data_IF_589782251609
#
_entry.id   IF_589782251609
#
_cell.length_a   1.000
_cell.length_b   1.000
_cell.length_c   1.000
_cell.angle_alpha   90.00
_cell.angle_beta   90.00
_cell.angle_gamma   90.00
#
_symmetry.space_group_name_H-M   'P 1'
#
loop_
_entity.id
_entity.type
_entity.pdbx_description
1 polymer ?
#
# COMPACT_ATOMS: atom_id res chain seq x y z
N UNK A 1 83.82 18.14 -24.47
CA UNK A 1 83.12 18.85 -25.12
C UNK A 1 82.28 19.96 -24.00
N UNK A 2 82.91 21.08 -24.16
CA UNK A 2 81.75 22.12 -23.62
C UNK A 2 80.77 22.41 -24.44
N UNK A 3 79.85 22.91 -23.62
CA UNK A 3 79.34 24.04 -23.67
C UNK A 3 78.43 24.40 -22.16
N UNK A 4 79.10 25.33 -21.60
CA UNK A 4 77.92 26.08 -20.50
C UNK A 4 76.40 27.05 -20.88
N UNK A 5 76.13 27.49 -19.81
CA UNK A 5 75.56 28.68 -19.78
C UNK A 5 74.96 28.62 -17.81
N UNK A 6 75.40 29.77 -17.57
CA UNK A 6 75.03 30.02 -16.24
C UNK A 6 73.99 31.37 -15.81
N UNK A 7 73.74 31.59 -14.79
CA UNK A 7 72.72 32.58 -13.81
C UNK A 7 72.03 32.34 -12.98
N UNK A 8 71.72 32.86 -11.90
CA UNK A 8 72.40 33.02 -10.88
C UNK A 8 71.58 34.05 -9.91
N UNK A 9 71.83 33.51 -8.21
CA UNK A 9 71.78 33.86 -7.00
C UNK A 9 70.32 34.65 -6.81
N UNK A 10 69.48 34.70 -5.87
CA UNK A 10 69.48 35.83 -4.58
C UNK A 10 68.90 35.09 -3.63
N UNK A 11 69.27 35.24 -2.60
CA UNK A 11 68.43 35.20 -1.28
C UNK A 11 68.01 36.41 -0.81
N UNK A 12 66.71 36.52 -0.43
CA UNK A 12 66.28 37.79 0.42
C UNK A 12 65.75 37.46 1.52
N UNK A 13 66.26 37.79 2.76
CA UNK A 13 65.18 38.12 3.84
C UNK A 13 64.52 38.97 4.10
N UNK A 14 62.82 38.81 4.25
CA UNK A 14 61.83 39.72 4.56
C UNK A 14 61.02 39.32 5.92
N UNK A 15 61.75 39.89 7.20
CA UNK A 15 61.03 39.83 8.65
C UNK A 15 59.78 40.92 8.24
N UNK A 16 58.28 40.02 8.90
CA UNK A 16 57.45 41.19 8.89
C UNK A 16 56.38 40.04 9.94
N UNK A 17 56.47 40.54 11.03
CA UNK A 17 55.18 40.41 12.06
C UNK A 17 53.86 39.74 12.13
N UNK A 18 54.60 39.26 13.37
CA UNK A 18 53.21 39.09 13.90
C UNK A 18 52.24 39.70 14.14
N UNK A 19 51.19 39.20 13.59
CA UNK A 19 49.73 38.95 14.52
C UNK A 19 48.66 37.98 15.00
N UNK A 20 48.70 38.07 16.19
CA UNK A 20 47.87 37.10 17.06
C UNK A 20 46.90 36.25 16.09
N UNK A 21 46.74 35.08 16.06
CA UNK A 21 45.40 34.39 15.55
C UNK A 21 44.26 34.83 16.28
N UNK A 22 43.03 35.00 15.95
CA UNK A 22 41.96 35.19 16.69
C UNK A 22 41.45 33.65 16.56
N UNK A 23 40.89 33.32 17.86
CA UNK A 23 40.18 32.26 17.85
C UNK A 23 39.18 32.17 17.04
N UNK A 24 38.45 31.47 15.87
CA UNK A 24 37.30 31.27 15.32
C UNK A 24 36.51 30.44 16.70
N UNK A 25 35.51 31.31 17.26
CA UNK A 25 34.27 30.86 17.66
C UNK A 25 33.81 29.91 17.02
N UNK A 26 33.60 28.93 17.32
CA UNK A 26 32.29 27.99 16.72
C UNK A 26 31.09 28.43 16.52
N UNK A 27 30.78 28.93 15.19
CA UNK A 27 29.31 29.52 15.00
C UNK A 27 28.62 28.76 15.55
N UNK A 28 27.27 29.13 16.09
CA UNK A 28 26.07 28.76 16.71
C UNK A 28 25.51 27.49 16.19
N UNK A 29 25.74 26.45 15.95
CA UNK A 29 24.75 25.51 15.07
C UNK A 29 23.22 25.93 15.48
N UNK A 30 22.90 26.32 14.19
CA UNK A 30 20.55 26.70 14.54
C UNK A 30 20.20 25.40 14.93
N UNK A 31 19.85 25.61 15.90
CA UNK A 31 19.09 24.14 16.75
C UNK A 31 18.52 23.62 15.13
N UNK A 32 18.43 22.46 14.99
CA UNK A 32 17.70 21.38 14.18
C UNK A 32 15.80 22.16 13.83
N UNK A 33 15.66 22.71 12.42
CA UNK A 33 14.83 23.20 12.78
C UNK A 33 13.66 21.96 12.81
N UNK A 34 12.80 22.37 14.39
CA UNK A 34 11.86 21.56 14.64
C UNK A 34 10.84 21.92 13.70
N UNK A 35 10.05 21.02 12.58
CA UNK A 35 9.36 20.47 11.21
C UNK A 35 8.47 20.82 12.19
N UNK A 36 7.69 21.72 12.09
CA UNK A 36 6.12 22.31 13.09
C UNK A 36 5.33 20.87 12.27
N UNK A 37 5.02 20.20 13.21
CA UNK A 37 3.85 19.62 13.45
C UNK A 37 2.36 20.00 12.73
N UNK A 38 1.61 19.24 11.88
CA UNK A 38 0.33 20.35 11.12
C UNK A 38 -0.40 19.85 12.94
N UNK A 39 -1.70 20.20 12.89
CA UNK A 39 -2.43 20.28 13.75
C UNK A 39 -3.25 18.85 13.49
N UNK A 40 -3.75 18.19 14.73
CA UNK A 40 -4.10 17.08 14.61
C UNK A 40 -4.84 16.60 13.96
N UNK A 41 -5.17 15.60 12.54
CA UNK A 41 -6.01 15.44 11.29
C UNK A 41 -7.10 14.90 11.76
N UNK A 42 -8.14 15.08 11.83
CA UNK A 42 -9.66 14.25 11.82
C UNK A 42 -9.49 12.82 11.38
N UNK A 43 -8.49 12.19 10.47
CA UNK A 43 -8.73 10.85 10.29
C UNK A 43 -7.26 10.07 11.29
N UNK A 44 -7.05 11.06 12.07
CA UNK A 44 -5.66 10.48 12.87
C UNK A 44 -4.12 10.16 12.31
N UNK A 45 -4.27 10.78 11.15
CA UNK A 45 -2.80 10.86 10.28
C UNK A 45 -1.57 11.06 11.68
N UNK A 46 -0.61 10.69 11.26
CA UNK A 46 0.60 10.70 12.35
C UNK A 46 1.86 10.86 11.13
N UNK A 47 1.93 10.69 10.00
CA UNK A 47 3.30 11.05 9.17
C UNK A 47 2.54 10.48 7.52
N UNK A 48 3.15 11.49 6.89
CA UNK A 48 3.26 10.99 5.29
C UNK A 48 4.97 11.23 5.19
N UNK A 49 4.77 10.09 4.71
CA UNK A 49 6.23 9.70 3.95
C UNK A 49 6.01 9.53 1.89
N UNK A 50 7.54 10.30 1.52
CA UNK A 50 7.73 9.79 0.16
C UNK A 50 8.15 8.71 0.15
N UNK A 51 7.73 7.80 -0.53
CA UNK A 51 8.34 6.69 -0.94
C UNK A 51 9.54 6.31 -2.09
N UNK A 52 10.60 6.01 -1.89
CA UNK A 52 11.40 6.04 -2.87
C UNK A 52 12.31 4.88 -3.20
N UNK A 53 11.75 3.69 -3.98
CA UNK A 53 12.23 2.17 -3.74
C UNK A 53 12.15 1.61 -1.95
N UNK A 54 13.52 1.52 -1.51
CA UNK A 54 13.18 0.88 0.06
C UNK A 54 13.49 1.94 1.23
N UNK A 55 13.55 3.66 1.00
CA UNK A 55 14.03 4.46 1.56
C UNK A 55 12.28 5.19 1.70
N UNK A 56 12.45 5.53 2.83
CA UNK A 56 11.38 6.35 3.61
C UNK A 56 11.72 7.54 3.66
N UNK A 57 10.99 9.11 3.04
CA UNK A 57 11.63 10.82 3.54
C UNK A 57 10.29 11.15 3.92
N UNK A 58 10.25 11.60 5.39
CA UNK A 58 9.20 12.43 6.06
C UNK A 58 8.83 13.64 5.28
N UNK A 59 7.69 13.30 4.68
CA UNK A 59 6.86 15.05 4.26
C UNK A 59 6.00 15.42 4.60
N UNK A 60 5.16 15.06 5.85
CA UNK A 60 4.53 15.96 6.42
C UNK A 60 4.24 14.59 7.71
N UNK A 61 4.13 15.84 8.81
CA UNK A 61 4.00 14.83 10.23
C UNK A 61 2.57 15.59 10.87
N UNK A 62 2.13 15.24 11.93
CA UNK A 62 0.42 15.49 12.56
C UNK A 62 1.08 15.52 14.21
N UNK A 63 0.35 16.58 14.40
CA UNK A 63 0.17 16.41 16.42
C UNK A 63 -0.86 15.35 16.11
N UNK A 64 -0.69 14.16 17.39
CA UNK A 64 -1.04 13.03 17.30
C UNK A 64 -1.86 12.91 18.76
N UNK A 65 -3.08 12.36 18.92
CA UNK A 65 -3.85 12.15 20.01
C UNK A 65 -3.55 11.55 20.95
N UNK A 66 -3.56 12.09 22.44
CA UNK A 66 -2.99 11.13 23.73
C UNK A 66 -2.96 9.68 23.55
N UNK A 67 -4.22 8.80 23.28
CA UNK A 67 -4.30 7.64 23.30
C UNK A 67 -3.20 7.39 22.10
N UNK A 68 -3.23 7.88 21.24
CA UNK A 68 -2.31 7.12 20.16
C UNK A 68 -0.54 7.69 20.19
N UNK A 69 -0.31 8.20 21.22
CA UNK A 69 1.10 8.80 21.10
C UNK A 69 2.48 7.77 20.86
N UNK A 70 2.03 6.32 21.50
CA UNK A 70 2.66 5.06 21.19
C UNK A 70 3.14 5.17 19.85
N UNK A 71 2.48 4.93 18.72
CA UNK A 71 2.25 5.30 17.62
C UNK A 71 3.36 6.50 17.10
N UNK A 72 3.51 7.25 17.52
CA UNK A 72 4.77 8.38 16.85
C UNK A 72 5.97 7.70 16.78
N UNK A 73 6.03 6.62 17.58
CA UNK A 73 7.43 5.98 17.15
C UNK A 73 8.06 5.20 15.90
N UNK A 74 8.99 6.10 15.32
CA UNK A 74 9.80 5.87 13.99
C UNK A 74 10.01 4.68 13.82
N UNK A 75 10.09 3.60 14.89
CA UNK A 75 10.48 2.11 14.68
C UNK A 75 9.51 1.27 14.19
N UNK A 76 8.48 1.69 14.78
CA UNK A 76 7.09 1.14 14.28
C UNK A 76 7.01 1.26 12.29
N UNK A 77 6.78 2.54 12.32
CA UNK A 77 6.76 3.10 11.06
C UNK A 77 7.99 2.14 9.93
N UNK A 78 9.04 2.09 10.43
CA UNK A 78 9.78 1.37 9.77
C UNK A 78 9.98 -0.21 9.84
N UNK A 79 9.60 -0.62 10.73
CA UNK A 79 8.88 -2.49 10.92
C UNK A 79 7.94 -2.56 10.01
N UNK A 80 6.75 -1.62 10.06
CA UNK A 80 5.75 -2.09 8.81
C UNK A 80 6.28 -1.75 7.68
N UNK A 81 7.07 -0.36 7.20
CA UNK A 81 7.49 -0.05 6.37
C UNK A 81 8.78 -1.16 5.19
N UNK A 82 9.69 -2.16 6.63
CA UNK A 82 10.51 -3.42 6.12
C UNK A 82 9.43 -4.29 5.70
N UNK A 83 8.37 -4.57 6.18
CA UNK A 83 7.50 -5.29 5.60
C UNK A 83 6.71 -5.50 4.52
N UNK A 84 6.19 -4.16 4.14
CA UNK A 84 5.77 -3.55 2.81
C UNK A 84 6.67 -3.88 1.88
N UNK A 85 8.21 -3.68 2.05
CA UNK A 85 8.79 -3.20 0.80
C UNK A 85 9.66 -5.16 0.51
N UNK A 86 9.34 -6.18 1.54
CA UNK A 86 9.60 -7.13 1.69
C UNK A 86 8.40 -8.15 0.70
N UNK A 87 7.26 -7.76 0.71
CA UNK A 87 5.98 -8.12 0.70
C UNK A 87 5.96 -7.66 -1.03
N UNK A 88 6.07 -6.31 -1.64
CA UNK A 88 5.77 -5.63 -2.76
C UNK A 88 7.02 -5.66 -3.26
N UNK A 89 6.52 -6.39 -4.92
CA UNK A 89 8.30 -6.49 -5.61
C UNK A 89 8.43 -5.11 -6.01
N UNK A 90 9.92 -4.96 -6.21
CA UNK A 90 10.77 -3.64 -6.68
C UNK A 90 10.13 -3.18 -7.81
N UNK A 91 9.94 -3.51 -8.80
CA UNK A 91 9.54 -2.91 -9.92
C UNK A 91 8.00 -2.30 -9.49
N UNK A 92 7.32 -2.99 -8.97
CA UNK A 92 5.93 -2.60 -8.86
C UNK A 92 5.59 -1.14 -7.69
N UNK A 93 6.79 -1.32 -6.88
CA UNK A 93 6.91 -0.36 -5.50
C UNK A 93 6.92 1.60 -6.44
N UNK A 94 7.88 1.64 -7.53
CA UNK A 94 7.48 3.07 -8.23
C UNK A 94 6.40 3.75 -8.66
N UNK A 95 5.18 2.68 -8.45
CA UNK A 95 3.41 3.01 -8.23
C UNK A 95 3.32 3.66 -6.93
N UNK A 96 3.74 3.24 -5.74
CA UNK A 96 3.46 3.51 -4.14
C UNK A 96 4.34 4.72 -4.22
N UNK A 97 4.18 5.64 -4.47
CA UNK A 97 4.64 7.42 -3.93
C UNK A 97 4.63 7.72 -2.66
N UNK A 98 3.70 6.76 -1.90
CA UNK A 98 3.36 7.78 -0.81
C UNK A 98 2.91 6.63 0.68
N UNK A 99 3.47 6.60 1.52
CA UNK A 99 3.04 5.98 2.74
C UNK A 99 2.47 6.88 3.54
N UNK A 100 1.02 6.85 4.06
CA UNK A 100 0.51 7.10 5.17
C UNK A 100 0.02 6.28 6.38
N UNK A 101 0.72 6.78 7.59
CA UNK A 101 0.96 6.37 8.85
C UNK A 101 -0.34 7.34 9.90
N UNK A 102 -1.30 6.57 10.42
CA UNK A 102 -2.16 6.94 11.01
C UNK A 102 -2.65 6.05 12.11
N UNK A 103 -3.48 6.51 13.39
CA UNK A 103 -4.08 5.64 14.55
C UNK A 103 -5.55 6.02 14.83
N UNK A 104 -5.92 5.12 14.67
CA UNK A 104 -7.94 5.50 14.82
C UNK A 104 -8.35 4.34 15.71
N UNK A 105 -9.89 4.27 16.79
CA UNK A 105 -10.17 3.50 16.86
C UNK A 105 -11.24 2.60 16.08
N UNK A 106 -11.85 3.50 15.06
CA UNK A 106 -12.41 3.08 14.00
C UNK A 106 -11.97 2.90 12.83
N UNK A 107 -12.27 2.42 11.64
CA UNK A 107 -11.76 2.38 10.41
C UNK A 107 -11.42 0.95 10.04
N UNK A 108 -10.76 1.03 8.48
CA UNK A 108 -10.16 -0.31 7.97
C UNK A 108 -8.48 0.27 8.40
N UNK A 109 -7.95 -1.44 8.52
CA UNK A 109 -6.77 -1.65 8.84
C UNK A 109 -5.75 -1.18 7.98
N UNK A 110 -5.60 -0.79 6.55
CA UNK A 110 -5.11 0.00 5.39
C UNK A 110 -6.54 0.58 3.99
N UNK A 111 -5.62 1.74 3.71
CA UNK A 111 -6.00 1.27 2.27
C UNK A 111 -5.19 2.07 1.55
N UNK A 112 -5.40 1.79 0.04
CA UNK A 112 -4.97 2.35 -0.88
C UNK A 112 -5.67 3.41 -2.03
N UNK A 113 -5.17 4.45 -2.08
CA UNK A 113 -5.87 5.43 -2.77
C UNK A 113 -4.50 6.42 -4.30
N UNK A 114 -5.20 6.85 -5.61
CA UNK A 114 -4.61 7.85 -6.22
C UNK A 114 -4.37 9.08 -5.27
N UNK A 115 -3.07 9.07 -5.81
CA UNK A 115 -2.34 10.77 -4.98
C UNK A 115 -3.16 11.42 -5.81
N UNK A 116 -3.55 11.23 -6.97
CA UNK A 116 -4.70 12.09 -7.90
C UNK A 116 -5.25 11.44 -8.80
N UNK A 117 -6.89 11.43 -8.36
CA UNK A 117 -7.86 11.23 -8.94
C UNK A 117 -7.95 10.63 -10.83
N UNK A 118 -7.48 11.72 -10.94
CA UNK A 118 -7.46 11.25 -12.48
C UNK A 118 -5.59 11.26 -13.25
N UNK A 119 -5.09 10.36 -12.19
CA UNK A 119 -3.93 9.92 -12.50
C UNK A 119 -3.32 8.28 -11.46
N UNK A 120 -3.94 7.40 -12.71
CA UNK A 120 -3.47 5.80 -11.90
C UNK A 120 -2.06 5.69 -11.66
N UNK A 121 -1.05 6.32 -11.87
CA UNK A 121 0.10 5.81 -12.36
C UNK A 121 1.07 5.98 -10.92
N UNK A 122 0.49 6.61 -9.49
CA UNK A 122 0.96 7.08 -8.46
C UNK A 122 -0.14 6.71 -7.34
N UNK A 123 0.03 6.21 -6.22
CA UNK A 123 -0.83 5.76 -4.76
C UNK A 123 -0.14 6.12 -3.64
N UNK A 124 -0.71 6.12 -2.94
CA UNK A 124 -0.68 6.17 -1.50
C UNK A 124 -1.14 4.88 -0.41
N UNK A 125 -0.92 4.66 0.28
CA UNK A 125 -1.10 3.41 1.31
C UNK A 125 -0.85 4.18 2.54
N UNK A 126 -2.46 3.84 3.32
CA UNK A 126 -2.71 4.35 4.27
C UNK A 126 -2.52 3.13 5.34
N UNK A 127 -1.63 3.38 6.24
CA UNK A 127 -2.15 1.92 7.50
C UNK A 127 -2.30 2.49 9.08
N UNK A 128 -3.29 2.11 9.52
CA UNK A 128 -3.64 2.32 10.93
C UNK A 128 -2.85 1.27 11.78
N UNK A 129 -2.03 2.28 12.32
CA UNK A 129 -1.01 1.25 13.33
C UNK A 129 -1.80 0.82 14.96
N UNK A 130 -2.66 0.84 14.79
CA UNK A 130 -3.89 1.05 16.27
C UNK A 130 -4.19 -0.33 15.50
N UNK A 131 -4.56 -0.57 14.44
CA UNK A 131 -5.15 -1.72 14.41
C UNK A 131 -4.50 -3.08 14.05
N UNK A 132 -2.94 -3.06 13.61
CA UNK A 132 -2.32 -4.11 13.37
C UNK A 132 -1.24 -4.14 14.75
N UNK A 133 -0.87 -3.25 15.60
CA UNK A 133 -0.12 -3.21 16.76
C UNK A 133 -0.91 -3.40 17.84
N UNK A 134 -0.78 -4.45 18.83
CA UNK A 134 -1.03 -4.88 20.01
C UNK A 134 0.24 -4.44 21.26
N UNK A 135 0.32 -3.16 21.48
CA UNK A 135 1.08 -2.35 22.41
C UNK A 135 2.42 -2.73 21.62
N UNK A 136 3.43 -2.55 22.24
CA UNK A 136 4.91 -3.04 21.06
C UNK A 136 5.07 -4.01 20.04
N UNK A 137 4.31 -4.92 19.81
CA UNK A 137 4.31 -5.78 18.90
C UNK A 137 2.97 -6.02 17.32
N UNK A 138 3.78 -5.72 16.32
CA UNK A 138 3.39 -6.11 15.19
C UNK A 138 2.45 -7.45 15.21
N UNK A 139 1.08 -7.23 14.95
CA UNK A 139 0.47 -8.55 14.28
C UNK A 139 1.24 -8.84 12.71
N UNK A 140 1.96 -9.66 12.76
CA UNK A 140 2.31 -9.99 11.30
C UNK A 140 1.21 -10.43 10.33
N UNK A 141 0.37 -11.59 10.97
CA UNK A 141 -0.05 -12.31 9.86
C UNK A 141 -1.27 -11.52 9.63
N UNK A 142 -1.87 -10.40 10.26
CA UNK A 142 -2.81 -9.55 9.63
C UNK A 142 -2.48 -8.61 8.76
N UNK A 143 -1.05 -7.84 9.15
CA UNK A 143 -0.19 -6.77 8.91
C UNK A 143 -0.15 -7.38 7.40
N UNK A 144 0.66 -8.42 7.08
CA UNK A 144 1.07 -9.02 6.14
C UNK A 144 -0.14 -9.84 5.09
N UNK A 145 -1.27 -9.96 5.78
CA UNK A 145 -2.15 -10.48 4.92
C UNK A 145 -3.10 -8.76 4.24
N UNK A 146 -3.01 -7.69 5.20
CA UNK A 146 -3.41 -6.75 4.99
C UNK A 146 -2.88 -5.68 3.73
N UNK A 147 -1.36 -6.42 3.84
CA UNK A 147 -0.41 -5.62 2.62
C UNK A 147 -0.78 -6.39 1.36
N UNK A 148 -0.61 -7.38 1.32
CA UNK A 148 -1.27 -8.49 -0.10
C UNK A 148 -2.44 -7.92 -0.42
N UNK A 149 -3.49 -7.49 0.43
CA UNK A 149 -4.89 -6.82 0.13
C UNK A 149 -4.92 -5.48 -0.57
N UNK A 150 -4.14 -4.86 0.20
CA UNK A 150 -4.30 -3.19 -0.74
C UNK A 150 -2.96 -3.62 -1.70
N UNK A 151 -2.20 -4.75 -2.09
CA UNK A 151 -1.36 -4.40 -3.18
C UNK A 151 -2.30 -5.50 -4.24
N UNK A 152 -3.29 -6.25 -3.56
CA UNK A 152 -4.39 -6.61 -4.82
C UNK A 152 -4.88 -5.35 -5.19
N UNK A 153 -5.45 -4.36 -4.64
CA UNK A 153 -5.98 -2.44 -5.47
C UNK A 153 -5.04 -2.56 -6.25
N UNK A 154 -3.64 -1.93 -6.07
CA UNK A 154 -2.69 -1.38 -6.82
C UNK A 154 -2.16 -2.20 -8.12
N UNK A 155 -2.52 -3.73 -8.11
CA UNK A 155 -2.57 -4.49 -8.77
C UNK A 155 -3.43 -4.76 -10.17
N UNK A 156 -4.97 -4.51 -9.79
CA UNK A 156 -6.05 -4.10 -10.29
C UNK A 156 -6.31 -3.30 -10.77
N UNK A 157 -6.04 -1.86 -10.13
CA UNK A 157 -6.51 -0.94 -10.23
C UNK A 157 -5.52 0.23 -10.80
N UNK A 158 -4.27 -0.03 -11.00
CA UNK A 158 -3.06 1.17 -11.67
C UNK A 158 -3.72 0.99 -13.64
N UNK A 159 -2.72 2.23 -13.57
CA UNK A 159 -3.11 2.67 -15.36
C UNK A 159 -2.68 2.01 -16.29
N UNK A 160 -2.33 0.55 -16.09
CA UNK A 160 -2.10 -0.56 -17.25
C UNK A 160 -3.69 -1.18 -17.33
N UNK A 161 -4.48 -1.34 -15.74
CA UNK A 161 -5.74 -1.98 -16.19
C UNK A 161 -6.90 -0.70 -16.03
N UNK A 162 -7.19 -0.29 -15.67
CA UNK A 162 -8.24 1.06 -16.00
C UNK A 162 -7.71 2.43 -16.45
N UNK A 163 -8.79 2.54 -17.49
CA UNK A 163 -8.61 4.04 -18.37
C UNK A 163 -9.09 5.16 -17.17
N UNK A 164 -8.56 5.96 -16.56
CA UNK A 164 -9.16 7.00 -15.46
C UNK A 164 -9.73 7.64 -16.21
N UNK A 165 -9.40 8.06 -17.65
CA UNK A 165 -10.24 8.91 -18.65
C UNK A 165 -11.45 8.39 -19.52
N UNK A 166 -12.02 8.00 -19.31
CA UNK A 166 -12.85 7.24 -19.68
C UNK A 166 -14.03 7.74 -18.52
N UNK A 167 -15.16 8.19 -18.68
CA UNK A 167 -16.27 8.15 -17.82
C UNK A 167 -17.34 6.57 -17.52
N UNK A 168 -17.89 6.62 -16.51
CA UNK A 168 -18.69 5.72 -16.29
C UNK A 168 -19.78 5.52 -17.44
N UNK A 169 -20.36 6.25 -17.82
CA UNK A 169 -21.32 6.31 -19.10
C UNK A 169 -21.03 5.98 -20.48
N UNK A 170 -19.39 6.28 -20.57
CA UNK A 170 -18.77 6.11 -22.27
C UNK A 170 -17.98 4.50 -21.69
N UNK A 171 -17.86 4.19 -19.96
CA UNK A 171 -17.16 2.57 -20.03
C UNK A 171 -18.11 1.53 -21.16
N UNK A 172 -17.41 0.57 -22.01
CA UNK A 172 -17.98 -0.80 -22.19
C UNK A 172 -17.33 -2.16 -21.60
N UNK A 173 -16.88 -1.55 -20.31
CA UNK A 173 -16.62 -3.08 -19.58
C UNK A 173 -16.82 -2.85 -18.06
N UNK A 174 -16.00 -2.85 -17.24
CA UNK A 174 -16.59 -3.10 -15.92
C UNK A 174 -16.01 -1.45 -15.07
N UNK A 175 -16.57 -0.46 -14.62
CA UNK A 175 -16.47 0.78 -14.23
C UNK A 175 -16.01 0.30 -12.75
N UNK A 176 -15.27 0.19 -11.83
CA UNK A 176 -14.66 0.29 -10.73
C UNK A 176 -15.24 1.52 -9.40
N UNK A 177 -15.49 2.55 -10.55
CA UNK A 177 -14.99 4.52 -9.59
C UNK A 177 -13.93 5.00 -10.51
N UNK A 178 -12.59 4.38 -10.68
CA UNK A 178 -11.48 4.64 -10.92
C UNK A 178 -11.42 5.14 -12.39
N UNK A 179 -12.40 4.67 -13.21
CA UNK A 179 -12.11 4.60 -14.42
C UNK A 179 -12.47 3.54 -15.15
N UNK A 180 -12.68 3.11 -16.66
CA UNK A 180 -13.01 1.92 -17.54
C UNK A 180 -11.85 0.80 -17.15
N UNK A 181 -12.09 -0.11 -16.87
CA UNK A 181 -11.37 -1.16 -17.08
C UNK A 181 -11.01 -1.50 -18.77
N UNK A 182 -9.66 -1.80 -18.54
CA UNK A 182 -9.45 -2.38 -20.39
C UNK A 182 -9.64 -3.53 -20.05
N UNK A 183 -9.86 -3.92 -21.66
CA UNK A 183 -10.16 -5.32 -21.91
C UNK A 183 -9.10 -6.20 -21.47
N UNK A 184 -8.15 -6.00 -21.33
CA UNK A 184 -6.76 -7.28 -20.75
C UNK A 184 -6.88 -6.84 -19.36
N UNK A 185 -7.42 -5.94 -18.77
CA UNK A 185 -7.29 -6.08 -16.89
C UNK A 185 -8.00 -7.41 -16.25
N UNK A 186 -7.64 -7.62 -15.61
CA UNK A 186 -7.88 -8.74 -14.63
C UNK A 186 -9.29 -8.65 -14.24
N UNK A 187 -9.98 -7.36 -13.51
CA UNK A 187 -11.37 -7.05 -13.51
C UNK A 187 -12.39 -7.23 -14.89
N UNK A 188 -11.69 -7.09 -16.10
CA UNK A 188 -12.61 -7.23 -17.03
C UNK A 188 -13.13 -8.82 -16.80
N UNK A 189 -12.78 -10.08 -16.81
CA UNK A 189 -13.49 -11.37 -17.22
C UNK A 189 -13.82 -11.83 -15.38
N UNK A 190 -13.14 -11.10 -14.45
CA UNK A 190 -13.56 -11.46 -13.09
C UNK A 190 -14.79 -10.76 -12.80
N UNK A 191 -15.33 -9.58 -13.37
CA UNK A 191 -16.66 -8.96 -13.64
C UNK A 191 -17.59 -9.89 -14.40
N UNK A 192 -17.02 -9.33 -15.83
CA UNK A 192 -18.22 -10.70 -16.55
C UNK A 192 -18.48 -11.78 -15.97
N UNK A 193 -17.76 -12.95 -15.79
CA UNK A 193 -17.83 -14.02 -15.37
C UNK A 193 -18.24 -14.26 -14.13
N UNK A 194 -18.01 -13.23 -13.03
CA UNK A 194 -18.66 -13.55 -11.65
C UNK A 194 -19.46 -12.80 -10.92
N UNK A 195 -19.76 -11.45 -11.19
CA UNK A 195 -20.47 -10.24 -10.69
C UNK A 195 -21.53 -10.16 -11.76
N UNK A 196 -21.75 -10.11 -13.08
CA UNK A 196 -22.72 -9.55 -14.04
C UNK A 196 -24.03 -10.29 -13.23
N UNK A 197 -24.12 -11.21 -13.33
CA UNK A 197 -25.54 -12.21 -12.87
C UNK A 197 -26.04 -11.53 -11.49
N UNK A 198 -25.34 -10.77 -10.65
CA UNK A 198 -26.02 -10.92 -9.08
C UNK A 198 -25.37 -8.86 -9.07
N UNK A 199 -25.39 -8.28 -9.98
CA UNK A 199 -24.93 -7.05 -10.40
C UNK A 199 -26.13 -5.85 -9.70
N UNK A 200 -27.39 -6.28 -10.32
CA UNK A 200 -28.49 -5.60 -10.15
C UNK A 200 -28.75 -5.77 -8.88
N UNK A 201 -29.10 -7.38 -8.49
CA UNK A 201 -29.57 -7.33 -6.98
C UNK A 201 -28.26 -6.52 -5.82
N UNK A 202 -27.04 -6.84 -6.13
CA UNK A 202 -26.11 -5.69 -5.29
C UNK A 202 -26.47 -4.51 -5.42
N UNK A 203 -26.73 -3.27 -6.21
CA UNK A 203 -27.12 -2.39 -6.50
C UNK A 203 -28.07 -1.83 -5.92
N UNK A 204 -29.17 -2.40 -5.76
CA UNK A 204 -29.99 -2.37 -4.75
C UNK A 204 -30.21 -2.52 -3.58
N UNK A 205 -28.71 -3.28 -2.70
CA UNK A 205 -28.89 -2.96 -1.62
C UNK A 205 -28.85 -1.47 -1.10
N UNK A 206 -28.13 -0.69 -1.63
CA UNK A 206 -27.72 0.83 -1.19
C UNK A 206 -27.03 0.44 -0.36
N UNK A 207 -26.87 1.56 0.82
CA UNK A 207 -26.09 1.37 2.74
C UNK A 207 -27.06 0.55 3.56
N UNK A 208 -27.89 -0.32 2.80
CA UNK A 208 -28.62 -0.75 3.88
C UNK A 208 -27.86 -2.33 4.61
N UNK A 209 -27.42 -2.39 5.71
CA UNK A 209 -26.51 -3.59 6.51
C UNK A 209 -27.04 -4.54 6.17
N UNK A 210 -28.85 -4.45 6.57
CA UNK A 210 -29.58 -6.09 6.74
C UNK A 210 -29.55 -6.34 5.22
N UNK A 211 -29.56 -5.96 4.42
CA UNK A 211 -29.58 -6.36 2.81
C UNK A 211 -28.21 -6.52 2.40
N UNK A 212 -26.81 -5.84 2.71
CA UNK A 212 -25.90 -6.42 2.67
C UNK A 212 -25.66 -7.79 3.07
N UNK A 213 -26.05 -7.89 4.46
CA UNK A 213 -25.74 -9.65 5.64
C UNK A 213 -26.64 -10.55 4.64
N UNK A 214 -27.76 -10.20 4.17
CA UNK A 214 -28.61 -10.90 3.25
C UNK A 214 -28.17 -11.84 1.94
N UNK A 215 -27.45 -10.68 1.19
CA UNK A 215 -26.93 -10.87 -0.16
C UNK A 215 -25.81 -11.98 0.50
N UNK A 216 -24.45 -11.60 1.50
CA UNK A 216 -23.77 -12.56 1.66
C UNK A 216 -24.30 -13.59 1.91
N UNK A 217 -25.03 -13.84 2.68
CA UNK A 217 -25.61 -14.87 3.35
C UNK A 217 -26.03 -16.17 2.38
N UNK A 218 -26.74 -15.05 0.77
CA UNK A 218 -27.31 -15.79 -0.10
C UNK A 218 -26.42 -16.83 -0.96
N UNK A 219 -25.27 -15.27 -1.39
CA UNK A 219 -24.30 -15.94 -2.39
C UNK A 219 -22.98 -16.25 -1.42
N UNK A 220 -22.77 -16.27 -0.12
CA UNK A 220 -21.94 -16.77 0.73
C UNK A 220 -20.79 -17.75 0.00
N UNK A 221 -21.11 -18.66 -1.02
CA UNK A 221 -20.50 -19.62 -1.57
C UNK A 221 -19.54 -19.10 -3.03
N UNK A 222 -19.51 -17.61 -3.23
CA UNK A 222 -19.33 -16.99 -4.12
C UNK A 222 -17.72 -16.05 -3.75
N UNK A 223 -17.70 -15.97 -2.33
CA UNK A 223 -17.14 -15.13 -1.79
C UNK A 223 -15.92 -15.44 -0.98
N UNK A 224 -14.39 -15.66 -1.20
CA UNK A 224 -13.77 -16.10 -0.15
C UNK A 224 -13.45 -15.56 1.10
N UNK A 225 -14.32 -14.63 1.51
CA UNK A 225 -14.53 -13.86 2.73
C UNK A 225 -16.16 -13.18 2.69
N UNK A 226 -16.63 -12.64 3.97
CA UNK A 226 -17.49 -11.91 3.81
C UNK A 226 -17.49 -10.66 3.62
N UNK A 227 -15.81 -10.27 3.68
CA UNK A 227 -15.44 -8.88 3.15
C UNK A 227 -15.68 -8.55 1.73
N UNK A 228 -15.00 -9.65 1.01
CA UNK A 228 -15.11 -9.65 -0.08
C UNK A 228 -16.66 -9.22 -1.49
N UNK A 229 -17.47 -9.83 0.02
CA UNK A 229 -19.14 -9.11 -0.93
C UNK A 229 -19.83 -7.52 -0.67
N UNK A 230 -18.40 -7.25 -0.38
CA UNK A 230 -18.72 -5.69 -0.15
C UNK A 230 -18.54 -4.93 -1.46
N UNK A 231 -18.21 -5.25 -2.91
CA UNK A 231 -17.72 -5.16 -3.72
C UNK A 231 -16.81 -5.80 -4.67
N UNK A 232 -17.30 -5.89 -6.14
CA UNK A 232 -15.94 -5.94 -6.91
C UNK A 232 -14.33 -6.10 -6.82
N UNK A 233 -14.46 -5.09 -6.62
CA UNK A 233 -12.84 -4.31 -6.44
C UNK A 233 -12.05 -5.25 -5.09
N UNK A 234 -13.04 -4.76 -3.53
CA UNK A 234 -12.37 -5.57 -2.41
C UNK A 234 -12.54 -7.32 -2.42
N UNK A 235 -13.37 -7.64 -3.20
CA UNK A 235 -13.81 -9.23 -3.81
C UNK A 235 -12.09 -9.82 -4.62
N UNK A 236 -11.78 -9.25 -5.97
CA UNK A 236 -10.74 -9.32 -6.60
C UNK A 236 -9.55 -8.78 -5.55
N UNK A 237 -9.41 -7.95 -5.00
CA UNK A 237 -8.75 -7.81 -3.45
C UNK A 237 -8.12 -9.16 -3.05
N UNK A 238 -9.53 -9.43 -2.01
CA UNK A 238 -9.56 -11.00 -0.96
C UNK A 238 -9.16 -11.77 -1.99
N UNK A 239 -9.42 -12.31 -2.85
CA UNK A 239 -9.41 -13.60 -4.20
C UNK A 239 -7.70 -13.46 -4.51
N UNK A 240 -6.98 -12.32 -5.09
CA UNK A 240 -5.70 -12.04 -5.54
C UNK A 240 -4.84 -12.44 -3.79
N UNK A 241 -5.25 -11.73 -3.04
CA UNK A 241 -4.37 -12.22 -1.28
C UNK A 241 -5.19 -13.53 -1.29
N UNK A 242 -6.03 -14.41 -1.43
CA UNK A 242 -6.13 -15.96 -1.54
C UNK A 242 -5.19 -16.44 -2.53
N UNK A 243 -5.26 -15.71 -3.99
CA UNK A 243 -4.20 -16.54 -4.45
C UNK A 243 -2.70 -16.63 -4.46
N UNK A 244 -2.37 -15.33 -3.77
CA UNK A 244 -0.88 -15.24 -3.18
C UNK A 244 -0.50 -16.02 -2.27
N UNK A 245 -1.51 -16.16 -1.28
CA UNK A 245 -0.60 -16.92 -0.09
C UNK A 245 -1.82 -18.56 0.20
N UNK A 246 -2.07 -18.76 -0.72
CA UNK A 246 -2.56 -20.52 -0.84
C UNK A 246 -1.55 -21.20 -1.33
N UNK A 247 -1.24 -22.57 -1.01
CA UNK A 247 -0.06 -23.04 -1.64
C UNK A 247 -0.79 -24.09 -3.08
N UNK A 248 -2.05 -24.30 -3.22
CA UNK A 248 -2.42 -25.06 -4.25
C UNK A 248 -3.41 -24.28 -4.90
N UNK A 249 -3.86 -24.54 -6.32
CA UNK A 249 -4.70 -24.02 -7.37
C UNK A 249 -5.67 -24.33 -6.31
N UNK A 250 -7.02 -24.06 -6.73
CA UNK A 250 -8.28 -24.59 -6.03
C UNK A 250 -8.56 -25.54 -6.92
N UNK A 251 -9.09 -26.73 -6.54
CA UNK A 251 -10.10 -27.38 -7.01
C UNK A 251 -11.03 -27.77 -7.10
N UNK A 252 -11.69 -26.79 -6.13
CA UNK A 252 -13.56 -26.85 -6.33
C UNK A 252 -14.11 -26.26 -7.23
N UNK A 253 -15.61 -26.85 -7.70
CA UNK A 253 -16.67 -26.24 -8.34
C UNK A 253 -17.22 -25.05 -7.83
N UNK A 254 -16.87 -24.30 -6.54
CA UNK A 254 -17.25 -22.96 -6.38
C UNK A 254 -17.19 -21.58 -7.17
N UNK A 255 -17.63 -20.78 -6.96
CA UNK A 255 -17.44 -19.47 -7.76
C UNK A 255 -15.99 -18.82 -7.16
N UNK A 256 -16.03 -19.06 -5.95
CA UNK A 256 -15.48 -18.14 -5.20
C UNK A 256 -13.47 -18.66 -5.21
N UNK A 257 -13.73 -20.27 -6.04
CA UNK A 257 -12.39 -21.02 -5.91
C UNK A 257 -12.25 -20.83 -7.73
N UNK A 258 -13.28 -20.15 -8.64
CA UNK A 258 -13.06 -20.34 -9.95
C UNK A 258 -12.29 -19.22 -10.02
N UNK A 259 -12.31 -17.89 -9.04
CA UNK A 259 -12.26 -16.25 -8.97
C UNK A 259 -10.89 -16.70 -8.62
N UNK A 260 -9.87 -17.17 -7.94
CA UNK A 260 -8.78 -17.52 -7.30
C UNK A 260 -8.39 -18.39 -8.44
N UNK A 261 -8.56 -19.30 -9.46
CA UNK A 261 -8.15 -19.84 -10.62
C UNK A 261 -7.86 -18.47 -12.00
N UNK A 262 -9.39 -17.87 -11.74
CA UNK A 262 -8.89 -17.01 -12.72
C UNK A 262 -7.21 -16.10 -13.31
N UNK A 263 -6.58 -15.89 -11.59
CA UNK A 263 -5.11 -15.50 -12.31
C UNK A 263 -4.47 -16.07 -12.33
N UNK A 264 -4.66 -17.69 -12.70
CA UNK A 264 -3.12 -18.16 -13.52
C UNK A 264 -3.81 -18.52 -14.96
N UNK A 265 -4.31 -17.79 -15.34
CA UNK A 265 -4.75 -17.37 -17.10
C UNK A 265 -4.01 -15.98 -16.85
N UNK A 266 -3.13 -15.40 -16.60
CA UNK A 266 -1.99 -14.21 -16.62
C UNK A 266 -0.89 -14.62 -16.05
N UNK A 267 0.08 -15.13 -17.40
CA UNK A 267 1.28 -14.77 -16.82
C UNK A 267 1.79 -13.96 -15.92
N UNK A 268 1.76 -12.54 -16.22
CA UNK A 268 2.47 -11.76 -15.00
C UNK A 268 2.08 -12.37 -13.93
N UNK A 269 0.35 -12.19 -13.24
CA UNK A 269 -0.02 -12.58 -12.07
C UNK A 269 0.46 -13.79 -11.24
N UNK A 270 0.91 -14.88 -12.04
CA UNK A 270 1.50 -16.19 -11.89
C UNK A 270 2.95 -15.79 -11.02
N UNK A 271 3.63 -15.18 -12.16
CA UNK A 271 4.89 -14.51 -11.74
C UNK A 271 5.03 -13.54 -10.81
N UNK A 272 3.96 -12.49 -10.45
CA UNK A 272 3.73 -11.91 -9.51
C UNK A 272 3.30 -12.81 -8.22
N UNK A 273 2.61 -12.92 -8.00
CA UNK A 273 2.51 -14.31 -6.87
C UNK A 273 4.01 -15.19 -6.43
N UNK A 274 4.37 -15.67 -7.55
CA UNK A 274 5.73 -16.26 -6.94
C UNK A 274 6.80 -15.79 -6.32
N UNK A 275 7.04 -14.24 -6.33
CA UNK A 275 7.93 -12.81 -6.19
C UNK A 275 7.02 -12.92 -4.86
N UNK A 276 5.85 -12.22 -4.58
CA UNK A 276 5.32 -11.81 -3.35
C UNK A 276 5.73 -13.06 -2.05
N UNK A 277 4.92 -14.61 -2.69
CA UNK A 277 5.55 -15.88 -1.68
C UNK A 277 6.96 -15.38 -1.13
N UNK A 278 7.80 -15.26 -1.84
CA UNK A 278 9.13 -15.54 -1.62
C UNK A 278 9.41 -14.36 -0.17
N UNK A 279 8.78 -12.97 0.05
CA UNK A 279 8.79 -12.30 0.66
C UNK A 279 7.97 -12.73 2.12
N UNK A 280 6.70 -13.48 1.91
CA UNK A 280 6.33 -14.07 3.21
C UNK A 280 7.15 -14.71 4.05
N UNK A 281 7.07 -14.36 5.54
CA UNK A 281 7.42 -14.68 6.60
C UNK A 281 6.76 -15.14 7.68
N UNK A 282 5.16 -15.22 7.36
CA UNK A 282 4.04 -15.51 8.65
C UNK A 282 3.37 -16.03 8.28
N UNK A 283 2.65 -17.11 9.18
CA UNK A 283 1.78 -17.94 9.07
C UNK A 283 0.46 -17.26 8.80
N UNK A 284 -0.49 -17.98 7.35
CA UNK A 284 -1.68 -17.71 7.80
C UNK A 284 -2.37 -18.71 7.52
N UNK A 285 -3.77 -19.06 7.90
CA UNK A 285 -4.79 -19.92 7.97
C UNK A 285 -4.90 -19.94 6.62
N UNK A 286 -4.51 -21.45 5.74
CA UNK A 286 -4.83 -21.80 4.46
C UNK A 286 -6.63 -21.90 4.60
N UNK A 287 -7.03 -21.64 3.82
CA UNK A 287 -9.01 -21.63 3.48
C UNK A 287 -8.49 -23.05 2.66
N UNK A 288 -8.72 -24.29 3.71
CA UNK A 288 -8.99 -25.63 3.63
C UNK A 288 -10.77 -25.96 3.76
N UNK A 289 -11.16 -25.95 2.10
CA UNK A 289 -12.39 -26.32 2.13
C UNK A 289 -13.73 -25.51 2.13
N UNK A 290 -13.45 -23.76 2.20
CA UNK A 290 -14.27 -22.94 1.97
C UNK A 290 -15.32 -22.54 3.14
N UNK A 291 -14.70 -23.05 4.20
CA UNK A 291 -15.45 -22.38 5.67
C UNK A 291 -14.04 -21.78 6.35
N UNK A 292 -14.72 -20.27 6.46
CA UNK A 292 -14.21 -19.60 7.29
C UNK A 292 -14.65 -19.97 8.62
N UNK A 293 -14.35 -20.55 9.88
CA UNK A 293 -14.15 -20.28 11.22
C UNK A 293 -13.07 -19.71 11.92
N UNK A 294 -13.14 -18.08 11.63
CA UNK A 294 -12.59 -17.29 12.74
C UNK A 294 -13.38 -15.69 12.65
N UNK A 295 -13.13 -15.53 14.08
CA UNK A 295 -14.42 -14.03 14.33
C UNK A 295 -14.44 -13.09 13.62
N UNK A 296 -13.52 -12.49 12.32
CA UNK A 296 -13.57 -11.17 11.68
C UNK A 296 -14.51 -11.32 11.05
N UNK A 297 -15.44 -10.75 11.27
CA UNK A 297 -16.81 -10.43 10.70
C UNK A 297 -16.23 -8.95 10.36
N UNK A 298 -15.72 -8.23 9.47
CA UNK A 298 -15.14 -7.08 9.08
C UNK A 298 -16.46 -6.42 8.51
N UNK A 299 -16.96 -5.56 9.17
CA UNK A 299 -18.23 -5.12 8.62
C UNK A 299 -18.46 -4.53 7.46
N UNK A 300 -19.56 -5.32 6.62
CA UNK A 300 -19.83 -5.33 5.21
C UNK A 300 -19.83 -3.32 4.93
N UNK A 301 -19.04 -2.77 4.63
CA UNK A 301 -18.76 -1.12 4.73
C UNK A 301 -19.24 -1.22 3.15
N UNK A 302 -20.48 -0.54 3.00
CA UNK A 302 -21.11 -0.33 1.45
C UNK A 302 -20.61 0.93 1.12
N UNK A 303 -18.68 1.21 1.11
CA UNK A 303 -18.56 2.51 0.34
C UNK A 303 -18.46 2.18 -1.22
N UNK A 304 -19.02 3.30 -1.76
CA UNK A 304 -18.72 3.43 -3.06
C UNK A 304 -17.08 3.64 -2.88
N UNK A 305 -16.35 3.04 -3.88
CA UNK A 305 -15.11 4.02 -4.32
C UNK A 305 -15.34 5.46 -4.79
#
# INVERSE_FOLDING_TARGET
>A
MNFKKHLLFAFIAMIIVSCKKKNDEPTPVSPPTTTQKNPISPDGDIAIYTVNGDQLTLKEEFQVATQFKAFEDKEKHNELWAMITRLLPSDIRPQLTELLIYASDGGGFAYVAPVNDQDLSKWRMGFNLNAVYSGNQLDKSETGYTIIHEFGHLATLHAGQIDASVRENECTSYFPGEGCSRTNAYLTPFYDKFWKDIAQEFGEIGEDQARADAFYNKYQHRFVTSYAATNPGEDIAEVFTHFVLRNDQSSGTQIAGKKINLFYDFDEATTLRNRIKKGVDFNYAQLYSGRFTNSLRKRICVRRH
#
